data_IF_846273762016
#
_entry.id   IF_846273762016
#
_cell.length_a   1.000
_cell.length_b   1.000
_cell.length_c   1.000
_cell.angle_alpha   90.00
_cell.angle_beta   90.00
_cell.angle_gamma   90.00
#
_symmetry.space_group_name_H-M   'P 1'
#
loop_
_entity.id
_entity.type
_entity.pdbx_description
1 polymer ?
#
# COMPACT_ATOMS: atom_id res chain seq x y z
N UNK A 1 -44.91 -16.28 -61.13
CA UNK A 1 -45.15 -15.51 -62.49
C UNK A 1 -44.78 -13.87 -61.93
N UNK A 2 -43.95 -12.99 -63.17
CA UNK A 2 -43.50 -11.74 -63.54
C UNK A 2 -43.24 -11.13 -61.79
N UNK A 3 -41.73 -10.90 -62.06
CA UNK A 3 -40.87 -10.26 -62.92
C UNK A 3 -41.71 -8.56 -63.15
N UNK A 4 -40.87 -7.31 -62.66
CA UNK A 4 -40.41 -6.10 -63.23
C UNK A 4 -39.34 -5.84 -62.05
N UNK A 5 -38.14 -5.35 -62.17
CA UNK A 5 -37.43 -4.50 -62.99
C UNK A 5 -37.42 -3.16 -62.99
N UNK A 6 -36.29 -2.18 -62.53
CA UNK A 6 -36.14 -1.05 -63.22
C UNK A 6 -35.36 -0.69 -61.82
N UNK A 7 -33.81 -0.63 -62.28
CA UNK A 7 -33.24 0.95 -62.85
C UNK A 7 -32.22 1.71 -61.95
N UNK A 8 -30.85 1.79 -62.06
CA UNK A 8 -29.95 2.38 -61.78
C UNK A 8 -30.06 4.04 -61.44
N UNK A 9 -29.26 4.56 -60.57
CA UNK A 9 -29.06 5.73 -60.74
C UNK A 9 -27.49 5.92 -59.56
N UNK A 10 -26.26 5.72 -60.28
CA UNK A 10 -24.68 6.19 -60.08
C UNK A 10 -25.01 7.70 -59.57
N UNK A 11 -24.71 8.32 -58.72
CA UNK A 11 -24.50 9.28 -57.91
C UNK A 11 -22.91 8.97 -57.01
N UNK A 12 -21.92 9.67 -58.36
CA UNK A 12 -20.28 9.58 -57.10
C UNK A 12 -20.70 11.09 -56.78
N UNK A 13 -20.53 10.90 -55.59
CA UNK A 13 -20.32 12.06 -54.28
C UNK A 13 -18.49 11.80 -53.58
N UNK A 14 -17.46 12.76 -54.76
CA UNK A 14 -16.70 12.71 -53.91
C UNK A 14 -16.57 13.51 -52.82
N UNK A 15 -16.02 12.46 -51.81
CA UNK A 15 -15.56 12.99 -50.13
C UNK A 15 -14.12 13.40 -50.20
N UNK A 16 -14.00 14.72 -50.32
CA UNK A 16 -12.67 15.12 -49.93
C UNK A 16 -12.51 15.09 -48.28
N UNK A 17 -11.30 14.33 -48.14
CA UNK A 17 -11.48 13.88 -47.01
C UNK A 17 -9.52 15.23 -46.29
N UNK A 18 -10.79 15.42 -45.82
CA UNK A 18 -9.54 17.10 -44.57
C UNK A 18 -9.07 16.28 -43.59
N UNK A 19 -7.77 16.15 -43.70
CA UNK A 19 -7.35 15.60 -42.38
C UNK A 19 -6.81 16.77 -41.93
N UNK A 20 -7.94 17.28 -40.60
CA UNK A 20 -7.41 18.01 -39.26
C UNK A 20 -6.45 17.37 -38.81
N UNK A 21 -5.24 18.22 -38.55
CA UNK A 21 -4.34 17.03 -37.21
C UNK A 21 -5.07 17.86 -36.09
N UNK A 22 -5.04 16.28 -35.55
CA UNK A 22 -5.58 16.26 -33.82
C UNK A 22 -4.55 17.09 -32.99
N UNK A 23 -5.01 18.18 -32.69
CA UNK A 23 -3.99 18.62 -31.47
C UNK A 23 -4.15 17.83 -29.69
N UNK A 24 -3.59 17.05 -29.82
CA UNK A 24 -3.92 16.13 -28.37
C UNK A 24 -3.95 17.21 -27.23
N UNK A 25 -4.75 17.67 -27.07
CA UNK A 25 -5.07 18.87 -25.82
C UNK A 25 -5.28 17.85 -24.23
N UNK A 26 -4.04 17.71 -23.83
CA UNK A 26 -4.10 17.49 -22.78
C UNK A 26 -4.74 17.58 -21.91
N UNK A 27 -5.34 16.54 -21.09
CA UNK A 27 -6.98 16.22 -19.91
C UNK A 27 -6.36 17.40 -18.84
N UNK A 28 -5.09 18.04 -18.75
CA UNK A 28 -5.11 18.63 -18.04
C UNK A 28 -5.39 19.98 -18.33
N UNK A 29 -6.06 20.87 -19.39
CA UNK A 29 -6.17 21.86 -19.67
C UNK A 29 -7.58 22.08 -19.41
N UNK A 30 -8.26 20.74 -19.93
CA UNK A 30 -9.69 20.65 -19.90
C UNK A 30 -10.47 20.84 -18.49
N UNK A 31 -9.65 20.27 -17.54
CA UNK A 31 -9.95 20.43 -16.29
C UNK A 31 -9.84 21.95 -15.74
N UNK A 32 -8.54 22.80 -15.66
CA UNK A 32 -8.60 23.85 -15.69
C UNK A 32 -9.95 24.98 -16.17
N UNK A 33 -10.34 24.52 -17.31
CA UNK A 33 -11.18 25.71 -18.14
C UNK A 33 -12.71 25.08 -17.34
N UNK A 34 -12.67 24.29 -16.17
CA UNK A 34 -14.30 23.99 -16.12
C UNK A 34 -14.21 24.48 -14.54
N UNK A 35 -12.91 24.97 -13.80
CA UNK A 35 -13.25 25.70 -12.82
C UNK A 35 -13.11 26.91 -12.34
N UNK A 36 -12.79 27.93 -13.48
CA UNK A 36 -12.57 29.23 -13.28
C UNK A 36 -11.74 29.90 -12.53
N UNK A 37 -10.37 29.19 -13.12
CA UNK A 37 -9.33 29.96 -12.30
C UNK A 37 -8.38 31.19 -13.32
N UNK A 38 -8.46 32.09 -12.62
CA UNK A 38 -7.76 33.33 -13.59
C UNK A 38 -6.52 32.43 -13.65
N UNK A 39 -5.73 33.54 -14.87
CA UNK A 39 -4.43 33.27 -15.31
C UNK A 39 -3.70 33.67 -14.47
N UNK A 40 -3.24 33.07 -13.03
CA UNK A 40 -2.02 33.51 -12.47
C UNK A 40 -0.93 33.01 -13.40
N UNK A 41 -0.03 34.10 -13.43
CA UNK A 41 1.47 33.82 -13.98
C UNK A 41 2.39 33.05 -13.37
N UNK A 42 3.40 31.75 -13.70
CA UNK A 42 4.04 31.47 -13.12
C UNK A 42 5.18 32.03 -12.71
N UNK A 43 4.73 32.03 -11.10
CA UNK A 43 5.84 32.45 -9.92
C UNK A 43 7.18 31.38 -10.28
N UNK A 44 8.11 31.51 -10.77
CA UNK A 44 9.36 30.59 -10.83
C UNK A 44 9.84 30.57 -9.66
N UNK A 45 9.42 29.80 -8.68
CA UNK A 45 10.02 29.36 -8.03
C UNK A 45 10.70 27.87 -7.43
N UNK A 46 11.16 27.27 -8.35
CA UNK A 46 11.52 26.40 -8.10
C UNK A 46 13.02 25.80 -7.19
N UNK A 47 12.86 26.20 -6.16
CA UNK A 47 14.09 26.14 -4.78
C UNK A 47 14.57 24.85 -5.85
N UNK A 48 15.73 24.18 -5.39
CA UNK A 48 17.20 23.66 -5.81
C UNK A 48 16.28 22.48 -5.25
N UNK A 49 15.82 21.26 -5.90
CA UNK A 49 15.79 19.65 -5.29
C UNK A 49 16.93 19.67 -4.37
N UNK A 50 17.36 19.50 -2.92
CA UNK A 50 18.30 18.93 -2.60
C UNK A 50 18.41 17.73 -3.27
N UNK A 51 19.91 17.80 -4.03
CA UNK A 51 20.03 16.45 -4.00
C UNK A 51 20.12 15.02 -3.11
N UNK A 52 20.16 15.35 -1.71
CA UNK A 52 19.75 14.24 -0.94
C UNK A 52 18.64 13.91 -0.82
N UNK A 53 17.11 14.62 -1.33
CA UNK A 53 16.29 14.17 -1.41
C UNK A 53 15.92 12.37 -2.31
N UNK A 54 16.29 12.98 -3.29
CA UNK A 54 15.86 11.72 -4.72
C UNK A 54 17.12 10.30 -3.97
N UNK A 55 18.06 10.71 -3.33
CA UNK A 55 19.12 9.53 -3.01
C UNK A 55 18.89 8.77 -1.64
N UNK A 56 17.71 9.69 -1.00
CA UNK A 56 17.05 8.53 0.27
C UNK A 56 15.71 7.88 0.15
N UNK A 57 14.95 8.45 -1.52
CA UNK A 57 14.25 7.33 -1.74
C UNK A 57 14.62 6.20 -2.72
N UNK A 58 15.82 6.29 -3.68
CA UNK A 58 16.29 4.99 -4.02
C UNK A 58 16.78 4.05 -3.26
N UNK A 59 17.35 4.52 -1.97
CA UNK A 59 17.64 3.70 -0.78
C UNK A 59 17.19 2.54 0.02
N UNK A 60 15.70 3.52 0.15
CA UNK A 60 14.76 2.98 0.60
C UNK A 60 13.64 1.68 0.33
N UNK A 61 13.95 0.78 0.67
CA UNK A 61 13.02 -0.60 -0.17
C UNK A 61 11.79 -0.47 -0.35
N UNK A 62 11.04 -1.05 -1.27
CA UNK A 62 9.73 -0.96 -1.56
C UNK A 62 9.30 -2.42 -0.11
N UNK A 63 7.83 -1.70 -0.48
CA UNK A 63 6.61 -2.24 0.65
C UNK A 63 5.98 -3.13 -0.37
N UNK A 64 6.30 -4.54 0.52
CA UNK A 64 5.37 -5.70 -0.02
C UNK A 64 4.52 -6.36 1.12
N UNK A 65 3.09 -6.74 0.93
CA UNK A 65 2.57 -7.68 1.73
C UNK A 65 2.78 -8.62 1.70
N UNK A 66 2.70 -9.91 2.93
CA UNK A 66 3.64 -11.27 2.82
C UNK A 66 2.34 -11.75 2.01
N UNK A 67 2.48 -12.64 1.36
CA UNK A 67 1.49 -13.76 0.66
C UNK A 67 0.46 -14.37 2.37
N UNK A 68 -0.59 -14.50 2.20
CA UNK A 68 -1.39 -15.18 2.93
C UNK A 68 -1.92 -14.02 4.37
N UNK A 69 -0.75 -12.94 4.52
CA UNK A 69 -0.95 -12.05 5.61
C UNK A 69 -1.54 -10.52 5.21
N UNK A 70 -2.51 -10.64 4.41
CA UNK A 70 -3.24 -9.00 3.96
C UNK A 70 -4.48 -9.23 4.43
N UNK A 71 -5.04 -10.29 4.83
CA UNK A 71 -6.36 -10.43 5.45
C UNK A 71 -6.21 -11.45 7.40
N UNK A 72 -6.66 -10.69 8.26
CA UNK A 72 -6.87 -11.17 9.70
C UNK A 72 -8.05 -10.94 10.12
N UNK A 73 -8.63 -12.28 10.28
CA UNK A 73 -9.70 -12.53 10.58
C UNK A 73 -10.02 -13.59 12.03
N UNK A 74 -10.84 -13.22 12.86
CA UNK A 74 -11.00 -13.85 14.31
C UNK A 74 -12.76 -14.04 14.06
N UNK A 75 -12.67 -15.53 14.66
CA UNK A 75 -13.83 -15.91 14.44
C UNK A 75 -14.52 -16.26 15.83
N UNK A 76 -15.81 -16.81 16.37
CA UNK A 76 -16.31 -16.67 17.51
C UNK A 76 -15.27 -17.93 18.11
N UNK A 77 -15.81 -17.58 19.60
CA UNK A 77 -14.59 -18.34 20.72
C UNK A 77 -14.91 -19.98 20.52
N UNK A 78 -13.50 -20.56 19.76
CA UNK A 78 -13.32 -21.82 20.03
C UNK A 78 -14.16 -22.10 18.37
N UNK A 79 -14.39 -21.06 17.49
CA UNK A 79 -14.46 -21.75 16.23
C UNK A 79 -13.54 -21.55 15.09
N UNK A 80 -13.77 -21.86 14.12
CA UNK A 80 -12.94 -21.08 12.73
C UNK A 80 -13.31 -19.96 12.10
N UNK A 81 -12.51 -18.76 11.76
CA UNK A 81 -13.45 -17.07 11.25
C UNK A 81 -14.06 -17.69 9.67
N UNK A 82 -15.02 -18.41 9.47
CA UNK A 82 -15.32 -18.59 8.34
C UNK A 82 -17.05 -18.36 8.80
N UNK A 83 -17.57 -18.05 7.20
CA UNK A 83 -18.96 -17.95 6.96
C UNK A 83 -19.77 -17.39 8.32
N UNK A 84 -20.64 -17.96 9.12
CA UNK A 84 -21.28 -16.86 9.92
C UNK A 84 -20.48 -17.22 11.18
N UNK A 85 -19.59 -17.13 11.35
CA UNK A 85 -18.49 -17.53 12.86
C UNK A 85 -17.92 -16.43 12.71
N UNK A 86 -17.45 -15.43 11.86
CA UNK A 86 -16.52 -14.62 11.89
C UNK A 86 -17.05 -13.70 12.88
N UNK A 87 -16.64 -13.17 13.79
CA UNK A 87 -16.71 -12.14 14.67
C UNK A 87 -16.10 -10.40 14.13
N UNK A 88 -14.70 -10.76 13.26
CA UNK A 88 -14.53 -9.57 12.53
C UNK A 88 -13.52 -9.63 11.57
N UNK A 89 -13.31 -8.48 10.64
CA UNK A 89 -12.03 -8.97 9.40
C UNK A 89 -11.38 -7.76 9.36
N UNK A 90 -9.85 -7.71 9.51
CA UNK A 90 -9.05 -6.68 9.02
C UNK A 90 -8.56 -6.74 7.92
N UNK A 91 -8.10 -5.58 6.77
CA UNK A 91 -7.47 -5.65 5.90
C UNK A 91 -6.49 -4.64 5.30
N UNK A 92 -5.22 -4.61 5.20
CA UNK A 92 -4.77 -3.76 4.37
C UNK A 92 -5.27 -3.15 3.14
N UNK A 93 -5.17 -2.15 3.21
CA UNK A 93 -5.67 -1.33 1.88
C UNK A 93 -4.29 0.13 1.33
N UNK A 94 -3.77 -0.10 1.77
CA UNK A 94 -2.33 1.18 1.59
C UNK A 94 -1.12 1.12 2.66
N UNK A 95 0.19 1.01 1.78
CA UNK A 95 0.87 1.56 2.34
C UNK A 95 1.86 2.20 2.32
N UNK A 96 2.96 3.28 3.38
CA UNK A 96 3.85 4.33 2.94
C UNK A 96 5.20 3.62 3.57
N UNK A 97 6.32 4.39 2.96
CA UNK A 97 7.39 4.47 3.41
C UNK A 97 8.31 5.46 3.78
N UNK A 98 9.07 5.67 4.34
CA UNK A 98 10.02 6.63 4.47
C UNK A 98 11.20 5.82 5.13
N UNK A 99 12.72 6.70 5.10
CA UNK A 99 13.81 5.54 5.33
C UNK A 99 14.56 7.15 5.76
N UNK A 100 15.58 6.76 7.10
CA UNK A 100 16.66 7.31 7.50
C UNK A 100 18.12 7.28 7.61
N UNK A 101 18.67 7.44 7.15
CA UNK A 101 20.59 6.85 7.43
C UNK A 101 20.95 8.18 8.57
N UNK A 102 21.53 7.42 9.49
CA UNK A 102 22.26 8.25 10.28
C UNK A 102 23.20 6.57 11.00
N UNK A 103 24.47 7.26 11.13
CA UNK A 103 25.23 6.54 12.33
C UNK A 103 25.31 5.32 11.63
N UNK A 104 25.72 4.91 10.35
CA UNK A 104 25.29 3.61 10.16
C UNK A 104 24.76 2.79 10.14
N UNK A 105 23.54 3.06 10.39
CA UNK A 105 21.88 2.48 10.21
C UNK A 105 21.02 3.04 9.37
N UNK A 106 19.79 2.61 9.58
CA UNK A 106 19.04 2.85 8.72
C UNK A 106 17.63 2.50 9.49
N UNK A 107 16.69 4.00 9.55
CA UNK A 107 15.85 3.85 10.47
C UNK A 107 14.52 3.88 9.28
N UNK A 108 13.21 2.85 9.54
CA UNK A 108 12.51 3.03 8.87
C UNK A 108 11.38 3.07 9.26
N UNK A 109 10.55 3.98 8.89
CA UNK A 109 9.36 4.49 8.94
C UNK A 109 8.03 4.11 8.08
N UNK A 110 7.21 2.81 8.32
CA UNK A 110 6.01 2.48 7.48
C UNK A 110 4.71 2.83 8.06
N UNK A 111 3.93 3.26 6.80
CA UNK A 111 2.69 3.48 7.29
C UNK A 111 2.15 2.80 6.96
N UNK A 112 1.13 2.23 7.42
CA UNK A 112 -0.03 0.96 7.16
C UNK A 112 -1.75 1.38 7.22
N UNK A 113 -2.40 1.37 6.45
CA UNK A 113 -3.72 1.70 6.39
C UNK A 113 -4.30 0.61 6.28
N UNK A 114 -5.53 0.41 6.98
CA UNK A 114 -6.48 -0.43 6.92
C UNK A 114 -7.83 -0.45 7.45
N UNK A 115 -8.85 -1.43 7.18
CA UNK A 115 -9.57 -1.39 7.66
C UNK A 115 -10.34 -2.73 8.59
N UNK A 116 -11.32 -2.38 9.34
CA UNK A 116 -11.74 -3.42 10.06
C UNK A 116 -13.51 -3.79 9.64
N UNK A 117 -13.80 -5.01 8.81
CA UNK A 117 -15.26 -4.63 8.97
C UNK A 117 -15.82 -6.03 10.59
N UNK A 118 -17.01 -5.51 10.49
CA UNK A 118 -17.83 -6.51 11.97
C UNK A 118 -17.96 -7.79 10.75
N UNK A 119 -17.88 -9.28 11.35
CA UNK A 119 -18.67 -9.89 11.01
C UNK A 119 -19.85 -10.57 11.78
N UNK A 120 -20.52 -11.19 11.28
CA UNK A 120 -21.85 -11.73 11.41
C UNK A 120 -22.18 -12.23 12.91
N UNK A 121 -21.08 -12.96 13.58
CA UNK A 121 -20.81 -13.38 15.07
C UNK A 121 -20.81 -11.86 15.95
N UNK A 122 -21.04 -10.72 15.19
CA UNK A 122 -20.65 -9.57 15.46
C UNK A 122 -19.18 -9.28 16.59
N UNK A 123 -19.03 -8.01 16.14
CA UNK A 123 -17.64 -7.48 16.82
C UNK A 123 -17.76 -7.31 18.27
N UNK A 124 -16.45 -7.18 18.74
CA UNK A 124 -16.40 -6.82 20.11
C UNK A 124 -16.24 -5.16 20.18
N UNK A 125 -16.61 -4.55 21.24
CA UNK A 125 -16.55 -2.82 20.94
C UNK A 125 -15.12 -2.43 20.89
N UNK A 126 -14.05 -2.91 21.01
CA UNK A 126 -12.78 -2.58 20.63
C UNK A 126 -11.76 -4.04 20.10
N UNK A 127 -11.34 -3.48 18.73
CA UNK A 127 -10.00 -4.79 18.32
C UNK A 127 -9.18 -4.60 18.23
N UNK A 128 -7.97 -5.87 18.33
CA UNK A 128 -6.45 -5.70 18.76
C UNK A 128 -5.90 -5.81 17.16
N UNK A 129 -5.75 -5.52 16.40
CA UNK A 129 -5.24 -5.49 15.44
C UNK A 129 -3.14 -5.58 15.43
N UNK A 130 -2.95 -7.00 15.33
CA UNK A 130 -1.64 -7.07 15.29
C UNK A 130 -0.85 -7.34 14.21
N UNK A 131 0.02 -7.00 13.72
CA UNK A 131 0.95 -6.18 12.38
C UNK A 131 2.32 -6.72 12.63
N UNK A 132 3.12 -6.96 11.95
CA UNK A 132 4.57 -7.29 11.38
C UNK A 132 4.92 -6.49 10.52
N UNK A 133 6.43 -5.89 10.58
CA UNK A 133 7.06 -5.29 9.62
C UNK A 133 8.64 -5.94 9.68
N UNK A 134 8.96 -6.22 8.72
CA UNK A 134 10.64 -7.02 8.37
C UNK A 134 11.39 -6.65 7.13
N UNK A 135 12.25 -6.24 7.55
CA UNK A 135 13.31 -5.85 6.23
C UNK A 135 13.82 -7.73 5.88
N UNK A 136 14.20 -7.65 4.65
CA UNK A 136 14.31 -8.83 4.51
C UNK A 136 14.81 -8.78 3.13
N UNK A 137 16.23 -9.64 2.74
CA UNK A 137 16.69 -9.29 1.76
C UNK A 137 16.20 -10.84 0.87
N UNK A 138 15.90 -10.29 -0.07
CA UNK A 138 15.43 -10.97 -1.03
C UNK A 138 16.48 -11.68 -2.35
N UNK A 139 15.91 -13.44 -2.68
CA UNK A 139 17.11 -13.88 -3.42
C UNK A 139 15.99 -15.27 -3.48
N UNK A 140 17.29 -15.84 -3.72
CA UNK A 140 17.07 -18.01 -3.90
C UNK A 140 16.73 -18.52 -2.42
N UNK A 141 17.69 -17.59 -1.11
CA UNK A 141 17.57 -17.88 0.33
C UNK A 141 17.12 -16.55 0.64
N UNK A 142 15.85 -16.20 1.68
CA UNK A 142 15.64 -15.40 1.86
C UNK A 142 16.01 -15.14 3.44
N UNK A 143 17.14 -13.75 3.43
CA UNK A 143 17.14 -13.74 4.73
C UNK A 143 16.57 -12.61 5.71
N UNK A 144 16.11 -12.97 6.53
CA UNK A 144 15.00 -11.66 7.48
C UNK A 144 16.62 -10.65 8.34
N UNK A 145 16.74 -9.73 7.70
CA UNK A 145 17.63 -8.43 8.68
C UNK A 145 17.48 -7.50 10.06
N UNK A 146 15.82 -7.26 10.01
CA UNK A 146 15.15 -7.12 11.10
C UNK A 146 14.00 -7.06 10.85
N UNK A 147 12.93 -7.62 12.15
CA UNK A 147 11.76 -7.69 12.28
C UNK A 147 11.36 -6.94 13.44
N UNK A 148 10.20 -6.88 13.31
CA UNK A 148 9.06 -6.15 14.88
C UNK A 148 7.91 -5.87 14.83
N UNK A 149 7.20 -6.65 15.63
CA UNK A 149 5.51 -6.47 15.63
C UNK A 149 5.22 -5.15 16.40
N UNK A 150 4.26 -5.17 16.01
CA UNK A 150 3.35 -3.78 15.88
C UNK A 150 2.27 -4.30 16.87
N UNK A 151 1.38 -3.48 17.12
CA UNK A 151 -0.10 -3.49 17.59
C UNK A 151 -0.72 -2.45 17.20
N UNK A 152 -1.84 -2.03 17.03
CA UNK A 152 -3.10 -0.97 16.82
C UNK A 152 -4.42 -1.62 17.61
N UNK A 153 -4.96 -0.98 18.57
CA UNK A 153 -6.01 -1.18 18.95
C UNK A 153 -7.20 0.14 18.09
N UNK A 154 -8.85 -0.86 17.88
CA UNK A 154 -9.77 -0.01 16.97
C UNK A 154 -11.14 -0.06 17.65
N UNK A 155 -11.41 0.98 18.03
CA UNK A 155 -12.83 0.78 19.20
C UNK A 155 -13.62 0.47 17.15
N UNK A 156 -14.56 0.20 17.79
CA UNK A 156 -15.62 -0.61 16.86
C UNK A 156 -16.57 0.19 16.51
N UNK A 157 -16.91 0.61 15.32
CA UNK A 157 -18.93 1.66 15.48
C UNK A 157 -19.66 0.95 15.03
N UNK A 158 -20.86 1.33 15.69
CA UNK A 158 -22.15 0.37 15.14
C UNK A 158 -22.37 0.23 13.49
N UNK A 159 -21.53 0.66 12.74
CA UNK A 159 -21.85 1.06 11.24
C UNK A 159 -21.02 -0.89 10.99
N UNK A 160 -20.06 -0.74 12.09
CA UNK A 160 -19.38 -2.03 11.63
C UNK A 160 -17.85 -1.99 11.06
N UNK A 161 -17.86 -0.42 10.04
CA UNK A 161 -17.00 -0.69 9.14
C UNK A 161 -15.66 0.35 9.40
N UNK A 162 -14.78 -0.03 10.38
CA UNK A 162 -13.86 1.11 11.18
C UNK A 162 -12.42 1.31 10.06
N UNK A 163 -11.64 1.92 9.92
CA UNK A 163 -10.27 2.51 9.23
C UNK A 163 -9.42 2.55 10.17
N UNK A 164 -8.51 2.31 10.35
CA UNK A 164 -7.05 2.20 11.48
C UNK A 164 -5.95 2.65 10.64
N UNK A 165 -5.24 3.20 10.88
CA UNK A 165 -3.83 3.56 10.55
C UNK A 165 -2.79 3.05 11.48
N UNK A 166 -1.75 2.53 11.09
CA UNK A 166 -0.73 2.34 12.49
C UNK A 166 0.85 2.60 11.84
N UNK A 167 1.86 3.73 12.19
CA UNK A 167 3.16 3.99 11.95
C UNK A 167 4.30 3.10 12.55
N UNK A 168 4.69 2.43 12.01
CA UNK A 168 6.01 1.56 12.70
C UNK A 168 7.38 2.59 12.00
N UNK A 169 7.46 3.30 13.29
CA UNK A 169 8.54 4.23 12.73
C UNK A 169 10.08 4.14 13.60
N UNK A 170 10.33 2.43 13.84
CA UNK A 170 11.14 2.63 14.73
C UNK A 170 11.73 0.97 14.61
N UNK A 171 11.91 0.79 13.41
CA UNK A 171 12.68 -0.50 12.33
C UNK A 171 13.90 -0.28 12.08
N UNK A 172 14.76 -0.56 12.92
CA UNK A 172 16.50 -0.18 12.94
C UNK A 172 16.82 -1.14 11.94
N UNK A 173 17.68 -1.19 10.84
CA UNK A 173 18.85 -2.31 10.47
C UNK A 173 20.05 -1.47 9.92
N UNK A 174 21.30 -2.35 9.49
CA UNK A 174 22.60 -1.82 9.16
C UNK A 174 22.20 -1.15 7.68
N UNK A 175 22.85 -0.54 7.66
CA UNK A 175 23.15 -0.16 5.83
C UNK A 175 24.19 -1.29 5.31
N UNK A 176 23.38 -2.04 4.04
CA UNK A 176 23.81 -3.19 3.53
C UNK A 176 24.71 -2.50 2.67
N UNK A 177 26.04 -3.66 2.65
CA UNK A 177 26.78 -2.73 1.75
C UNK A 177 26.87 -3.08 0.44
N UNK A 178 27.53 -2.04 -0.22
CA UNK A 178 26.84 -1.72 -2.29
C UNK A 178 25.81 -2.18 -2.62
N UNK A 179 25.33 -2.71 -3.94
CA UNK A 179 23.73 -3.38 -4.39
C UNK A 179 23.43 -3.93 -3.77
N UNK A 180 23.55 -4.39 -2.13
CA UNK A 180 22.94 -5.41 -1.71
C UNK A 180 21.71 -5.05 -1.33
N UNK A 181 21.53 -3.18 -0.85
CA UNK A 181 20.12 -3.42 -1.24
C UNK A 181 19.08 -3.22 -1.45
N UNK A 182 19.45 -3.20 -2.87
CA UNK A 182 18.52 -3.56 -3.96
C UNK A 182 17.81 -4.70 -3.71
N UNK A 183 17.93 -5.99 -3.32
CA UNK A 183 17.82 -6.66 -3.01
C UNK A 183 16.71 -6.66 -1.31
N UNK A 184 16.55 -5.61 -0.86
CA UNK A 184 15.66 -5.37 0.06
C UNK A 184 14.20 -5.43 0.19
N UNK A 185 13.38 -5.70 0.84
CA UNK A 185 12.39 -5.51 0.55
C UNK A 185 11.47 -5.56 2.14
N UNK A 186 10.88 -4.56 2.39
CA UNK A 186 10.03 -4.23 3.52
C UNK A 186 8.92 -5.31 3.16
N UNK A 187 8.70 -6.26 4.38
CA UNK A 187 7.26 -7.43 3.94
C UNK A 187 6.33 -6.85 5.44
N UNK A 188 4.88 -6.55 5.25
CA UNK A 188 4.11 -5.92 6.24
C UNK A 188 3.13 -7.27 6.37
N UNK A 189 2.67 -7.62 7.10
CA UNK A 189 0.85 -8.49 7.40
C UNK A 189 0.87 -8.42 8.54
N UNK A 190 -0.54 -9.37 8.40
CA UNK A 190 -1.14 -9.29 10.12
C UNK A 190 0.21 -10.45 10.48
N UNK A 191 0.25 -10.32 11.65
CA UNK A 191 0.60 -11.81 12.25
C UNK A 191 -0.19 -12.03 14.44
N UNK A 192 -0.39 -12.34 14.22
CA UNK A 192 -1.46 -13.23 15.38
C UNK A 192 -0.45 -13.61 16.56
N UNK A 193 0.69 -14.01 15.85
CA UNK A 193 1.80 -14.30 16.99
C UNK A 193 2.10 -12.60 17.64
N UNK A 194 2.08 -11.98 17.22
CA UNK A 194 2.47 -10.23 17.53
C UNK A 194 1.58 -10.32 18.65
N UNK A 195 0.43 -10.57 19.22
CA UNK A 195 -0.35 -10.39 20.38
C UNK A 195 -0.37 -11.49 21.46
N UNK A 196 0.92 -12.48 21.39
CA UNK A 196 1.23 -12.86 22.19
C UNK A 196 2.55 -12.44 23.34
N UNK A 197 2.46 -12.31 24.84
CA UNK A 197 3.58 -11.78 25.71
C UNK A 197 4.78 -11.61 24.96
N UNK A 198 5.39 -10.82 25.15
CA UNK A 198 7.24 -10.91 24.31
C UNK A 198 7.93 -11.91 25.80
N UNK A 199 8.43 -12.79 24.92
CA UNK A 199 9.44 -14.10 25.78
C UNK A 199 10.52 -13.20 26.67
N UNK A 200 10.35 -13.35 27.97
CA UNK A 200 10.83 -12.85 28.81
C UNK A 200 12.50 -13.61 28.59
N UNK A 201 13.47 -12.45 28.78
CA UNK A 201 14.78 -12.40 28.24
C UNK A 201 15.67 -13.45 29.26
N UNK A 202 16.00 -14.46 28.49
CA UNK A 202 16.38 -15.77 29.21
C UNK A 202 17.90 -15.38 29.64
N UNK A 203 17.52 -15.18 31.00
CA UNK A 203 18.75 -14.79 32.01
C UNK A 203 19.84 -15.56 31.63
N UNK A 204 21.57 -15.19 30.93
CA UNK A 204 21.98 -16.30 30.98
C UNK A 204 22.76 -16.48 32.55
N UNK A 205 22.54 -17.62 32.98
CA UNK A 205 23.05 -17.96 34.02
C UNK A 205 24.28 -18.42 33.94
N UNK A 206 24.80 -17.42 34.47
CA UNK A 206 26.67 -17.39 34.58
C UNK A 206 27.00 -18.99 35.45
N UNK A 207 27.70 -19.91 34.55
CA UNK A 207 28.25 -20.83 34.74
C UNK A 207 29.72 -20.53 35.89
N UNK A 208 29.19 -21.06 36.82
CA UNK A 208 30.48 -20.76 37.85
C UNK A 208 31.81 -21.65 37.80
#
# INVERSE_FOLDING_TARGET
MKIAGVAAAMFAVGCIVLVSPASSQSLTDRFKSLFGGKPEEPAQSAAPADPSEGQIEESCPPVSIRAGASTYAVGASGKAATGNDVRFQATITKTARDCTKAGGEITARIGIQGRVIAGPAGAPASVEIPLRVAVVQGGVSEKVIATKPYRTTVAMSEEGNVPFTLVAGDLVYPIPPGATGDSYIFYIGFDPQALAPEPKPKVAKKKK
#
